data_IF_392621026836
#
_entry.id   IF_392621026836
#
_cell.length_a   1.000
_cell.length_b   1.000
_cell.length_c   1.000
_cell.angle_alpha   90.00
_cell.angle_beta   90.00
_cell.angle_gamma   90.00
#
_symmetry.space_group_name_H-M   'P 1'
#
loop_
_entity.id
_entity.type
_entity.pdbx_description
1 polymer ?
#
# COMPACT_ATOMS: atom_id res chain seq x y z
N UNK A 1 9.85 -7.14 -15.86
CA UNK A 1 9.47 -8.29 -15.22
C UNK A 1 10.15 -8.28 -13.57
N UNK A 2 9.57 -9.43 -13.02
CA UNK A 2 10.09 -9.76 -11.91
C UNK A 2 11.64 -10.13 -11.57
N UNK A 3 12.66 -9.27 -10.96
CA UNK A 3 13.87 -9.58 -10.33
C UNK A 3 14.14 -10.50 -8.71
N UNK A 4 13.91 -11.21 -8.48
CA UNK A 4 13.58 -11.89 -6.97
C UNK A 4 14.14 -11.47 -5.90
N UNK A 5 15.66 -11.27 -6.38
CA UNK A 5 16.90 -11.05 -5.19
C UNK A 5 16.93 -9.47 -5.22
N UNK A 6 15.85 -8.85 -6.07
CA UNK A 6 15.40 -7.20 -5.51
C UNK A 6 14.60 -7.21 -4.90
N UNK A 7 13.59 -7.99 -4.16
CA UNK A 7 12.50 -7.92 -3.79
C UNK A 7 12.80 -7.34 -2.48
N UNK A 8 12.93 -6.33 -1.69
CA UNK A 8 12.49 -6.01 -0.47
C UNK A 8 11.05 -5.87 0.31
N UNK A 9 10.38 -6.71 1.14
CA UNK A 9 9.75 -6.10 1.98
C UNK A 9 9.66 -5.42 3.15
N UNK A 10 8.57 -4.21 2.89
CA UNK A 10 8.74 -3.26 3.52
C UNK A 10 7.96 -3.30 4.71
N UNK A 11 6.45 -3.32 4.97
CA UNK A 11 5.62 -3.14 5.74
C UNK A 11 4.33 -4.73 5.22
N UNK A 12 4.29 -5.23 6.53
CA UNK A 12 2.97 -6.38 6.47
C UNK A 12 1.60 -5.73 7.03
N UNK A 13 1.19 -6.15 6.73
CA UNK A 13 -0.51 -6.19 7.88
C UNK A 13 -1.20 -7.67 7.30
N UNK A 14 -2.16 -8.05 8.45
CA UNK A 14 -3.30 -9.45 8.46
C UNK A 14 -4.53 -8.98 8.90
N UNK A 15 -5.19 -9.08 7.96
CA UNK A 15 -6.72 -9.34 8.30
C UNK A 15 -7.22 -10.44 8.24
N UNK A 16 -8.09 -11.24 9.26
CA UNK A 16 -8.72 -12.57 8.89
C UNK A 16 -7.89 -13.79 8.08
N UNK A 17 -6.81 -14.20 9.09
CA UNK A 17 -5.70 -14.80 7.79
C UNK A 17 -5.13 -14.38 6.49
N UNK A 18 -5.70 -12.82 6.01
CA UNK A 18 -4.90 -12.69 4.62
C UNK A 18 -4.17 -11.55 4.93
N UNK A 19 -3.15 -12.00 4.32
CA UNK A 19 -1.92 -11.10 4.47
C UNK A 19 -1.30 -10.32 3.07
N UNK A 20 -1.22 -8.82 3.80
CA UNK A 20 -1.29 -7.68 2.59
C UNK A 20 0.52 -7.07 3.02
N UNK A 21 1.35 -7.40 2.21
CA UNK A 21 2.79 -7.01 2.14
C UNK A 21 2.88 -6.03 1.30
N UNK A 22 4.08 -4.72 1.37
CA UNK A 22 4.44 -3.88 0.61
C UNK A 22 5.65 -3.90 0.22
N UNK A 23 6.58 -3.46 -1.09
CA UNK A 23 7.84 -3.72 -1.80
C UNK A 23 8.34 -2.49 -2.04
N UNK A 24 9.61 -2.55 -1.66
CA UNK A 24 10.42 -1.03 -1.82
C UNK A 24 10.60 -1.49 -3.74
N UNK A 25 10.16 -0.30 -4.08
CA UNK A 25 10.24 0.38 -5.91
C UNK A 25 11.15 1.58 -5.86
N UNK A 26 11.96 2.01 -4.55
CA UNK A 26 12.90 3.07 -5.12
C UNK A 26 14.34 3.32 -5.19
N UNK A 27 15.13 1.69 -4.60
CA UNK A 27 16.13 1.40 -5.11
C UNK A 27 16.49 0.08 -5.91
N UNK A 28 15.91 -0.86 -6.70
CA UNK A 28 16.22 -1.56 -7.33
C UNK A 28 14.97 -2.26 -7.96
N UNK A 29 15.19 -2.39 -9.43
CA UNK A 29 14.40 -2.66 -10.42
C UNK A 29 13.60 -4.47 -9.91
N UNK A 30 12.55 -4.30 -11.47
CA UNK A 30 12.23 -5.77 -11.14
C UNK A 30 11.13 -5.54 -9.87
N UNK A 31 10.02 -4.81 -9.93
CA UNK A 31 9.26 -5.04 -8.65
C UNK A 31 7.99 -4.64 -9.02
N UNK A 32 7.16 -6.11 -9.66
CA UNK A 32 5.96 -5.51 -10.89
C UNK A 32 4.53 -4.71 -10.05
N UNK A 33 4.45 -5.07 -8.57
CA UNK A 33 3.34 -4.22 -7.55
C UNK A 33 3.94 -4.21 -6.46
N UNK A 34 3.86 -2.97 -5.94
CA UNK A 34 4.07 -2.07 -4.51
C UNK A 34 3.65 -3.10 -3.69
N UNK A 35 2.25 -3.39 -4.04
CA UNK A 35 1.26 -3.92 -2.96
C UNK A 35 0.89 -5.14 -3.26
N UNK A 36 1.22 -6.47 -2.59
CA UNK A 36 0.42 -7.35 -2.43
C UNK A 36 -0.35 -8.18 -2.22
N UNK A 37 -1.45 -9.59 -2.06
CA UNK A 37 -1.37 -10.50 -0.73
C UNK A 37 -0.94 -11.46 -1.53
N UNK A 38 -0.98 -12.26 -0.04
CA UNK A 38 -0.34 -13.72 0.02
C UNK A 38 -1.51 -14.49 -0.16
N UNK A 39 -1.19 -15.68 -1.47
CA UNK A 39 -2.54 -16.35 -1.97
C UNK A 39 -1.30 -17.68 -1.81
N UNK A 40 -2.03 -18.86 -1.29
CA UNK A 40 -1.79 -20.34 -1.21
C UNK A 40 -1.83 -21.02 -1.97
N UNK A 41 -1.20 -21.34 -2.95
CA UNK A 41 -1.43 -22.73 -3.95
C UNK A 41 -0.86 -23.99 -4.16
N UNK A 42 -1.61 -25.22 -3.43
CA UNK A 42 -1.08 -26.40 -2.80
C UNK A 42 -0.16 -26.30 -1.71
N UNK A 43 1.42 -26.39 -1.65
CA UNK A 43 1.97 -26.16 -0.68
C UNK A 43 3.38 -24.93 -0.56
N UNK A 44 2.31 -24.10 -1.69
CA UNK A 44 3.18 -22.64 -2.00
C UNK A 44 2.67 -21.61 -1.78
N UNK A 45 3.05 -20.70 -1.53
CA UNK A 45 2.93 -19.54 -1.06
C UNK A 45 2.96 -18.13 -2.39
N UNK A 46 2.32 -17.08 -2.86
CA UNK A 46 2.81 -16.53 -4.07
C UNK A 46 1.98 -14.96 -3.53
N UNK A 47 2.92 -14.34 -4.24
CA UNK A 47 2.21 -12.74 -3.85
C UNK A 47 1.47 -12.64 -5.11
N UNK A 48 0.15 -12.05 -5.21
CA UNK A 48 -0.78 -11.33 -5.78
C UNK A 48 -0.82 -10.25 -5.99
N UNK A 49 -0.69 -9.37 -6.76
CA UNK A 49 -0.87 -7.64 -6.96
C UNK A 49 -1.62 -7.08 -6.33
N UNK A 50 -2.51 -6.56 -5.31
CA UNK A 50 -3.65 -5.71 -4.87
C UNK A 50 -3.45 -4.32 -5.04
N UNK A 51 -4.57 -3.76 -5.39
CA UNK A 51 -6.35 -5.00 -5.49
C UNK A 51 -6.15 -5.85 -7.12
N UNK A 52 -5.46 -5.00 -8.00
CA UNK A 52 -4.84 -6.30 -9.06
C UNK A 52 -3.47 -5.36 -9.79
N UNK A 53 -2.92 -5.82 -10.61
CA UNK A 53 -1.66 -5.56 -11.28
C UNK A 53 -2.02 -4.46 -12.27
N UNK A 54 -3.13 -3.80 -12.74
CA UNK A 54 -3.10 -2.51 -13.13
C UNK A 54 -3.53 -1.37 -12.08
N UNK A 55 -3.39 -1.55 -11.57
CA UNK A 55 -3.78 -1.13 -9.93
C UNK A 55 -2.56 -0.46 -9.53
N UNK A 56 -1.28 -0.99 -9.87
CA UNK A 56 0.28 -0.76 -9.09
C UNK A 56 0.68 -0.94 -10.71
N UNK A 57 -0.03 -0.04 -11.62
CA UNK A 57 0.87 0.53 -12.91
C UNK A 57 2.33 1.50 -12.74
N UNK A 58 3.49 1.26 -12.51
CA UNK A 58 4.16 2.46 -12.34
C UNK A 58 4.34 3.59 -13.38
N UNK A 59 4.46 4.91 -12.73
CA UNK A 59 3.91 5.98 -13.91
C UNK A 59 2.64 6.32 -14.02
N UNK A 60 1.73 5.54 -13.55
CA UNK A 60 -0.05 5.94 -13.47
C UNK A 60 0.19 6.54 -12.38
N UNK A 61 -0.21 7.69 -12.07
CA UNK A 61 -0.33 8.06 -10.62
C UNK A 61 -1.57 8.29 -10.22
N UNK A 62 -2.55 7.43 -11.30
CA UNK A 62 -3.98 7.15 -10.25
C UNK A 62 -3.93 5.45 -9.86
N UNK A 63 -2.82 5.17 -9.74
CA UNK A 63 -2.27 3.64 -9.19
C UNK A 63 -1.26 3.58 -7.61
N UNK A 64 -1.21 2.33 -7.63
CA UNK A 64 0.12 2.70 -6.09
C UNK A 64 0.94 2.80 -6.96
N UNK A 65 1.97 3.70 -6.66
CA UNK A 65 3.61 3.90 -7.07
C UNK A 65 4.35 3.05 -6.11
N UNK A 66 4.39 3.45 -4.59
CA UNK A 66 5.11 3.13 -4.01
C UNK A 66 4.58 3.10 -2.40
N UNK A 67 3.79 2.18 -2.47
CA UNK A 67 2.93 1.74 -0.87
C UNK A 67 4.32 1.86 0.13
N UNK A 68 4.50 2.48 0.86
CA UNK A 68 5.61 2.76 2.05
C UNK A 68 4.59 1.62 3.49
N UNK A 69 3.72 1.73 3.52
CA UNK A 69 2.51 1.23 4.75
C UNK A 69 1.30 1.24 4.42
N UNK A 70 1.00 -0.60 5.08
CA UNK A 70 -0.55 -0.48 5.01
C UNK A 70 -0.90 -0.54 6.46
N UNK A 71 -2.08 -0.52 6.66
CA UNK A 71 -2.96 -0.83 7.84
C UNK A 71 -4.49 -0.99 7.30
N UNK A 72 -5.01 -2.13 7.82
CA UNK A 72 -6.15 -2.84 7.58
C UNK A 72 -7.23 -2.59 8.88
N UNK A 73 -8.57 -2.21 8.37
CA UNK A 73 -9.59 -1.92 9.57
C UNK A 73 -10.06 -3.26 9.90
N UNK A 74 -10.31 -3.89 10.95
CA UNK A 74 -11.28 -5.02 10.77
C UNK A 74 -12.66 -4.67 11.29
N UNK A 75 -12.87 -3.33 11.59
CA UNK A 75 -14.30 -2.91 11.92
C UNK A 75 -15.24 -2.83 10.52
N UNK A 76 -14.38 -2.50 9.38
CA UNK A 76 -14.90 -2.12 8.47
C UNK A 76 -14.52 -2.65 6.85
N UNK A 77 -13.41 -3.49 7.05
CA UNK A 77 -12.60 -4.49 5.99
C UNK A 77 -11.88 -3.47 4.67
N UNK A 78 -11.45 -2.25 5.27
CA UNK A 78 -11.05 -1.38 4.56
C UNK A 78 -9.46 -1.51 4.63
N UNK A 79 -8.59 -1.23 3.88
CA UNK A 79 -7.04 -0.89 3.59
C UNK A 79 -6.53 0.51 3.33
N UNK A 80 -5.72 1.23 4.19
CA UNK A 80 -5.32 2.30 4.29
C UNK A 80 -3.39 1.85 3.52
N UNK A 81 -3.70 2.36 2.53
CA UNK A 81 -2.37 2.70 2.03
C UNK A 81 -1.77 3.86 1.81
N UNK A 82 -0.31 4.03 2.43
CA UNK A 82 0.41 5.29 2.31
C UNK A 82 1.04 5.62 1.61
N UNK A 83 1.12 5.91 -0.20
CA UNK A 83 1.78 5.93 -0.95
C UNK A 83 2.29 7.03 -1.15
N UNK A 84 4.12 6.58 -1.10
CA UNK A 84 5.00 7.73 -1.11
C UNK A 84 5.34 7.35 -2.77
N UNK A 85 6.55 9.09 -3.01
CA UNK A 85 6.72 9.17 -4.66
C UNK A 85 7.69 8.11 -5.16
N UNK A 86 7.91 7.75 -6.16
CA UNK A 86 8.95 7.20 -6.72
C UNK A 86 10.42 7.87 -7.02
N UNK A 87 11.52 8.29 -6.24
CA UNK A 87 12.07 9.21 -6.70
C UNK A 87 12.95 8.93 -7.91
N UNK A 88 12.87 7.96 -8.54
CA UNK A 88 13.83 7.40 -9.51
C UNK A 88 12.82 7.33 -11.07
N UNK A 89 13.14 7.64 -12.29
CA UNK A 89 13.00 7.15 -13.52
C UNK A 89 11.31 7.07 -13.86
N UNK A 90 10.57 7.39 -12.89
CA UNK A 90 9.25 7.20 -13.13
C UNK A 90 8.65 8.54 -13.69
N UNK A 91 7.77 8.94 -13.85
CA UNK A 91 6.58 10.37 -13.75
C UNK A 91 6.65 10.48 -12.54
N UNK A 92 6.68 11.68 -11.85
CA UNK A 92 6.63 12.18 -10.63
C UNK A 92 5.17 12.26 -10.41
N UNK A 93 4.14 11.60 -9.09
CA UNK A 93 3.40 11.10 -8.97
C UNK A 93 3.40 11.81 -7.24
N UNK A 94 2.55 12.95 -6.97
CA UNK A 94 2.33 13.01 -5.62
C UNK A 94 2.19 11.73 -4.62
N UNK A 95 2.59 12.12 -3.34
CA UNK A 95 2.27 11.44 -2.11
C UNK A 95 0.79 11.94 -2.24
N UNK A 96 0.03 10.30 -1.49
CA UNK A 96 -0.89 9.93 -1.65
C UNK A 96 -1.72 8.92 -0.60
N UNK A 97 -2.65 8.97 -0.07
CA UNK A 97 -3.13 7.93 0.70
C UNK A 97 -4.66 7.60 0.73
N UNK A 98 -4.51 6.14 -0.04
CA UNK A 98 -5.47 5.19 -0.38
C UNK A 98 -6.06 4.64 0.41
N UNK A 99 -7.56 4.40 0.38
CA UNK A 99 -8.28 3.51 1.18
C UNK A 99 -9.05 2.43 -0.37
N UNK A 100 -9.03 0.96 0.11
CA UNK A 100 -9.66 0.32 -0.35
C UNK A 100 -10.74 -0.44 0.56
N UNK A 101 -11.67 -1.12 -0.36
CA UNK A 101 -12.76 -2.15 0.08
C UNK A 101 -11.97 -3.05 -0.18
N UNK A 102 -11.09 -4.29 0.58
CA UNK A 102 -10.81 -5.43 0.43
C UNK A 102 -11.91 -6.67 -0.20
N UNK A 103 -13.52 -6.46 -0.25
CA UNK A 103 -14.02 -7.19 -0.59
C UNK A 103 -14.07 -7.16 -1.91
N UNK A 104 -14.73 -5.81 -2.22
CA UNK A 104 -14.75 -5.46 -3.48
C UNK A 104 -13.38 -5.26 -4.13
N UNK A 105 -12.56 -4.74 -3.48
CA UNK A 105 -11.02 -4.42 -4.29
C UNK A 105 -11.47 -3.12 -4.96
N UNK A 106 -12.24 -2.18 -4.54
CA UNK A 106 -12.48 -0.94 -5.41
C UNK A 106 -11.93 0.43 -4.30
N UNK A 107 -11.61 1.35 -4.96
CA UNK A 107 -11.13 2.67 -3.97
C UNK A 107 -12.30 3.00 -3.73
N UNK A 108 -12.23 3.40 -2.14
CA UNK A 108 -13.45 4.14 -1.56
C UNK A 108 -13.02 5.48 -1.39
N UNK A 109 -11.69 5.35 -1.41
CA UNK A 109 -11.05 7.34 -1.14
C UNK A 109 -9.56 7.03 -1.29
N UNK A 110 -9.77 8.79 -1.60
CA UNK A 110 -7.87 9.35 -2.03
C UNK A 110 -8.07 10.87 -1.52
N UNK A 111 -6.72 10.80 -0.62
CA UNK A 111 -6.16 12.08 -0.51
C UNK A 111 -4.73 12.40 -0.96
N UNK A 112 -4.60 12.90 -2.17
CA UNK A 112 -3.44 13.93 -2.57
C UNK A 112 -2.46 14.84 -1.63
N UNK A 113 -1.34 14.42 -0.66
CA UNK A 113 -1.20 15.36 -0.17
C UNK A 113 -0.57 16.87 -0.48
N UNK A 114 -0.76 17.96 -0.14
CA UNK A 114 -0.46 19.17 -0.63
C UNK A 114 1.30 19.33 -0.03
N UNK A 115 1.51 20.00 -1.18
CA UNK A 115 2.82 20.28 -1.19
C UNK A 115 3.66 21.21 -0.05
N UNK A 116 2.29 22.14 0.40
CA UNK A 116 2.70 23.00 1.64
C UNK A 116 2.53 22.18 3.08
N UNK A 117 1.65 20.64 3.13
CA UNK A 117 2.01 19.57 4.02
C UNK A 117 3.25 18.67 4.15
N UNK A 118 3.51 18.68 3.12
CA UNK A 118 5.31 17.48 2.64
C UNK A 118 6.01 18.35 2.00
N UNK A 119 7.16 18.60 2.75
CA UNK A 119 8.39 19.52 2.07
C UNK A 119 8.90 18.00 0.88
N UNK A 120 9.74 18.68 -0.42
CA UNK A 120 10.05 17.74 -0.88
C UNK A 120 11.39 16.76 -0.43
N UNK A 121 11.97 17.54 0.73
CA UNK A 121 12.98 16.76 1.71
C UNK A 121 12.32 15.71 2.83
N UNK A 122 10.92 15.65 3.02
CA UNK A 122 10.72 14.66 3.74
C UNK A 122 10.20 13.69 3.13
N UNK A 123 9.67 12.53 3.89
CA UNK A 123 9.58 11.07 3.65
C UNK A 123 8.27 10.66 4.39
N UNK A 124 7.48 10.16 3.71
CA UNK A 124 6.30 9.43 5.08
C UNK A 124 7.11 8.27 5.05
N UNK A 125 6.55 7.41 6.26
CA UNK A 125 7.03 6.31 6.83
C UNK A 125 6.19 5.26 6.85
N UNK A 126 5.17 5.78 8.66
CA UNK A 126 4.39 4.59 8.77
C UNK A 126 3.52 5.16 8.82
N UNK A 127 1.93 4.61 8.72
CA UNK A 127 0.45 5.42 9.24
C UNK A 127 -0.04 4.39 10.01
N UNK A 128 -0.77 4.71 11.28
CA UNK A 128 -1.50 4.24 12.20
C UNK A 128 -2.84 4.74 12.16
N UNK A 129 -4.05 3.52 12.50
CA UNK A 129 -5.38 4.09 12.64
C UNK A 129 -5.47 4.23 14.37
N UNK A 130 -5.95 5.62 14.15
CA UNK A 130 -6.32 6.00 15.49
C UNK A 130 -7.90 5.53 15.46
N UNK A 131 -8.66 4.82 16.50
CA UNK A 131 -9.42 3.82 16.26
C UNK A 131 -10.12 4.48 17.46
N UNK A 132 -11.00 5.81 17.51
CA UNK A 132 -11.78 6.46 19.04
C UNK A 132 -12.34 4.98 19.48
N UNK A 133 -12.23 4.50 20.61
CA UNK A 133 -13.10 4.00 21.54
C UNK A 133 -13.37 4.19 22.53
N UNK A 134 -13.10 6.06 22.71
CA UNK A 134 -13.29 6.28 23.76
C UNK A 134 -14.96 6.69 24.16
N UNK A 135 -15.88 6.14 23.21
CA UNK A 135 -17.13 6.52 23.68
C UNK A 135 -18.23 4.72 23.83
N UNK A 136 -17.04 4.02 24.14
CA UNK A 136 -17.61 2.42 24.35
C UNK A 136 -16.94 2.12 25.92
N UNK A 137 -16.65 2.51 27.00
CA UNK A 137 -16.07 2.27 28.03
C UNK A 137 -16.93 2.62 29.60
N UNK A 138 -17.98 3.72 29.25
CA UNK A 138 -18.76 3.80 30.30
C UNK A 138 -20.20 3.42 30.08
N UNK A 139 -20.50 2.20 30.50
CA UNK A 139 -21.49 1.06 30.23
C UNK A 139 -21.14 0.00 30.91
#
# INVERSE_FOLDING_TARGET
MLIPENLLILNLDVLNGQIFTTKDRAFKPGIPASLNTVIKRNWNSFLKPFPNLRLNRAGDCNSIQYAISVKTDPNTNLIWILDEEVVKNVRFCRRKLMIFDIRTRREVFRHIFPDSVISESSKLFDLTLDRDKYFTRYA
#
